data_IF_951090990682
#
_entry.id   IF_951090990682
#
_cell.length_a   1.000
_cell.length_b   1.000
_cell.length_c   1.000
_cell.angle_alpha   90.00
_cell.angle_beta   90.00
_cell.angle_gamma   90.00
#
_symmetry.space_group_name_H-M   'P 1'
#
loop_
_entity.id
_entity.type
_entity.pdbx_description
1 polymer ?
#
# COMPACT_ATOMS: atom_id res chain seq x y z
N UNK A 1 8.29 -24.21 -1.60
CA UNK A 1 9.38 -23.57 -1.72
C UNK A 1 9.41 -22.16 -2.07
N UNK A 2 9.34 -20.85 -1.12
CA UNK A 2 9.02 -19.85 -1.81
C UNK A 2 10.33 -19.02 -2.76
N UNK A 3 10.26 -19.29 -3.98
CA UNK A 3 11.56 -18.59 -4.62
C UNK A 3 11.39 -17.16 -4.87
N UNK A 4 12.32 -16.16 -3.79
CA UNK A 4 12.68 -14.81 -3.52
C UNK A 4 12.29 -14.10 -3.91
N UNK A 5 11.05 -14.11 -4.12
CA UNK A 5 10.06 -12.85 -4.85
C UNK A 5 10.06 -11.80 -3.93
N UNK A 6 9.63 -12.14 -2.55
CA UNK A 6 8.89 -11.04 -2.00
C UNK A 6 10.68 -10.52 -1.40
N UNK A 7 11.35 -10.89 -1.46
CA UNK A 7 12.98 -10.63 -1.47
C UNK A 7 13.49 -9.60 -2.91
N UNK A 8 12.99 -9.89 -3.25
CA UNK A 8 13.88 -9.27 -4.23
C UNK A 8 12.70 -7.68 -4.73
N UNK A 9 11.65 -7.99 -4.36
CA UNK A 9 10.55 -6.90 -4.14
C UNK A 9 11.26 -5.82 -3.34
N UNK A 10 11.40 -6.13 -1.75
CA UNK A 10 12.21 -5.71 -0.94
C UNK A 10 13.40 -5.02 -1.01
N UNK A 11 14.42 -5.56 -2.14
CA UNK A 11 15.78 -5.05 -2.72
C UNK A 11 15.45 -3.76 -3.32
N UNK A 12 14.23 -4.19 -4.39
CA UNK A 12 14.43 -3.14 -5.49
C UNK A 12 13.67 -1.46 -4.87
N UNK A 13 12.73 -2.56 -4.13
CA UNK A 13 12.10 -0.97 -3.03
C UNK A 13 13.03 -0.42 -2.11
N UNK A 14 14.03 -1.21 -1.75
CA UNK A 14 15.37 -0.42 -0.75
C UNK A 14 16.01 0.53 -1.62
N UNK A 15 16.32 -0.31 -2.79
CA UNK A 15 17.26 0.48 -3.77
C UNK A 15 16.89 2.04 -4.20
N UNK A 16 15.49 1.48 -4.85
CA UNK A 16 14.72 2.97 -5.33
C UNK A 16 14.36 3.42 -4.64
N UNK A 17 14.45 4.18 -2.83
CA UNK A 17 14.50 4.72 -2.25
C UNK A 17 15.23 5.48 -1.88
N UNK A 18 16.97 5.03 -1.75
CA UNK A 18 18.14 4.49 -2.03
C UNK A 18 18.88 5.92 -2.74
N UNK A 19 18.62 5.63 -4.06
CA UNK A 19 18.64 6.43 -5.03
C UNK A 19 17.59 7.27 -5.51
N UNK A 20 16.77 7.75 -4.97
CA UNK A 20 15.90 9.11 -4.61
C UNK A 20 14.57 8.67 -5.64
N UNK A 21 14.39 7.90 -6.70
CA UNK A 21 13.18 8.04 -7.04
C UNK A 21 12.10 7.68 -6.57
N UNK A 22 12.08 7.41 -5.28
CA UNK A 22 10.56 7.53 -4.46
C UNK A 22 11.20 8.13 -3.26
N UNK A 23 10.26 8.93 -2.69
CA UNK A 23 10.48 9.77 -1.31
C UNK A 23 9.95 8.66 0.07
N UNK A 24 8.70 7.52 -0.60
CA UNK A 24 8.20 7.17 -0.10
C UNK A 24 8.09 5.56 -0.64
N UNK A 25 8.58 4.77 0.25
CA UNK A 25 8.14 3.29 -0.65
C UNK A 25 7.20 2.38 0.63
N UNK A 26 6.22 2.02 0.62
CA UNK A 26 5.47 1.03 1.20
C UNK A 26 5.29 0.09 1.00
N UNK A 27 5.39 -0.86 1.59
CA UNK A 27 4.63 -2.68 1.23
C UNK A 27 3.66 -3.22 2.10
N UNK A 28 3.14 -3.42 1.77
CA UNK A 28 1.36 -3.65 2.30
C UNK A 28 1.02 -4.99 1.70
N UNK A 29 1.60 -6.40 2.96
CA UNK A 29 0.82 -7.13 3.12
C UNK A 29 -0.82 -7.82 2.80
N UNK A 30 -1.02 -7.36 1.77
CA UNK A 30 -3.12 -7.59 1.58
C UNK A 30 -2.68 -8.82 1.19
N UNK A 31 -3.56 -9.38 2.27
CA UNK A 31 -4.29 -10.70 2.33
C UNK A 31 -5.59 -10.26 1.43
N UNK A 32 -5.68 -11.31 0.23
CA UNK A 32 -7.06 -12.14 -0.24
C UNK A 32 -8.31 -12.26 0.70
N UNK A 33 -7.89 -11.37 1.87
CA UNK A 33 -9.08 -11.27 2.93
C UNK A 33 -10.70 -10.30 2.53
N UNK A 34 -11.56 -11.14 2.21
CA UNK A 34 -12.35 -10.44 1.50
C UNK A 34 -12.84 -9.08 2.71
N UNK A 35 -12.16 -8.96 4.26
CA UNK A 35 -12.48 -7.84 4.63
C UNK A 35 -11.64 -6.69 4.31
N UNK A 36 -12.04 -5.98 3.16
CA UNK A 36 -11.55 -4.98 2.56
C UNK A 36 -11.23 -3.62 3.80
N UNK A 37 -12.34 -3.73 4.77
CA UNK A 37 -11.43 -2.81 5.88
C UNK A 37 -10.17 -3.08 6.75
N UNK A 38 -10.17 -3.93 6.92
CA UNK A 38 -8.65 -4.64 7.48
C UNK A 38 -7.19 -4.10 6.46
N UNK A 39 -7.65 -4.61 5.01
CA UNK A 39 -6.57 -4.22 4.38
C UNK A 39 -6.56 -2.51 4.02
N UNK A 40 -7.79 -2.00 4.36
CA UNK A 40 -7.35 -0.28 4.17
C UNK A 40 -6.88 0.24 5.62
N UNK A 41 -6.91 -0.32 6.49
CA UNK A 41 -6.60 -0.31 7.73
C UNK A 41 -5.20 -0.11 7.94
N UNK A 42 -4.32 -1.26 7.15
CA UNK A 42 -3.07 -2.25 7.23
C UNK A 42 -2.04 -0.79 6.05
N UNK A 43 -2.99 -0.36 5.27
CA UNK A 43 -2.36 0.79 4.27
C UNK A 43 -2.12 1.94 4.94
N UNK A 44 -3.72 2.17 5.91
CA UNK A 44 -3.23 3.54 6.49
C UNK A 44 -2.35 3.51 7.51
N UNK A 45 -2.16 2.51 8.16
CA UNK A 45 -1.10 2.38 9.50
C UNK A 45 0.13 2.62 8.65
N UNK A 46 0.71 1.51 7.40
CA UNK A 46 1.76 2.46 6.60
C UNK A 46 1.96 3.35 6.20
N UNK A 47 1.03 4.41 6.07
CA UNK A 47 1.17 5.79 5.71
C UNK A 47 0.82 6.25 6.79
N UNK A 48 1.32 6.06 8.23
CA UNK A 48 0.62 6.88 9.40
C UNK A 48 -0.61 7.75 9.64
N UNK A 49 -1.26 7.11 8.42
CA UNK A 49 -2.63 7.55 8.48
C UNK A 49 -3.65 7.67 9.26
N UNK A 50 -4.65 8.53 9.88
CA UNK A 50 -5.93 7.95 10.55
C UNK A 50 -7.10 8.16 9.93
N UNK A 51 -7.86 6.64 9.75
CA UNK A 51 -8.79 6.72 8.93
C UNK A 51 -9.78 7.08 10.25
N UNK A 52 -10.89 8.33 9.75
CA UNK A 52 -11.73 8.55 10.57
C UNK A 52 -13.71 8.42 10.09
N UNK A 53 -13.34 7.79 8.43
CA UNK A 53 -14.30 7.55 8.05
C UNK A 53 -14.60 5.78 8.40
N UNK A 54 -15.49 5.30 8.72
CA UNK A 54 -16.25 3.97 9.06
C UNK A 54 -16.29 2.75 7.31
N UNK A 55 -16.81 3.81 6.84
CA UNK A 55 -17.56 3.35 5.53
C UNK A 55 -16.10 3.04 4.47
N UNK A 56 -16.32 1.95 3.97
CA UNK A 56 -15.06 1.42 2.95
C UNK A 56 -14.60 2.22 1.77
N UNK A 57 -15.43 2.89 1.39
CA UNK A 57 -15.51 3.79 0.14
C UNK A 57 -15.02 5.35 0.99
N UNK A 58 -15.49 6.09 1.88
CA UNK A 58 -15.09 7.19 2.77
C UNK A 58 -13.51 6.83 3.42
N UNK A 59 -12.94 5.39 3.48
CA UNK A 59 -11.63 5.21 4.03
C UNK A 59 -10.68 5.25 2.71
N UNK A 60 -11.36 4.52 1.46
CA UNK A 60 -10.99 4.52 0.27
C UNK A 60 -10.87 6.36 -0.26
N UNK A 61 -11.06 6.90 -0.03
CA UNK A 61 -11.08 8.36 -0.45
C UNK A 61 -9.75 9.26 0.56
N UNK A 62 -9.97 8.33 1.63
CA UNK A 62 -9.24 9.02 2.31
C UNK A 62 -7.31 9.05 2.36
N UNK A 63 -7.16 7.47 1.72
CA UNK A 63 -6.29 6.97 1.16
C UNK A 63 -5.49 7.34 0.17
N UNK A 64 -6.50 7.55 -0.84
CA UNK A 64 -6.82 8.04 -2.37
C UNK A 64 -6.16 9.18 -2.27
N UNK A 65 -6.83 10.32 -1.43
CA UNK A 65 -5.81 11.80 -1.25
C UNK A 65 -4.71 11.51 -0.86
N UNK A 66 -4.26 11.00 0.49
CA UNK A 66 -2.98 10.93 0.83
C UNK A 66 -2.14 10.33 0.06
N UNK A 67 -2.41 9.41 -0.67
CA UNK A 67 -1.31 8.67 -1.74
C UNK A 67 -1.10 9.76 -3.00
N UNK A 68 -1.94 10.42 -3.44
CA UNK A 68 -1.84 11.49 -4.49
C UNK A 68 -1.04 12.63 -3.90
N UNK A 69 -1.30 12.98 -2.93
CA UNK A 69 -0.27 14.11 -2.04
C UNK A 69 1.22 14.03 -2.17
N UNK A 70 0.83 12.41 -2.24
CA UNK A 70 2.91 12.23 -2.09
C UNK A 70 2.88 12.57 -3.51
N UNK A 71 4.67 12.89 -3.90
CA UNK A 71 5.38 13.33 -4.47
C UNK A 71 5.58 12.22 -5.57
N UNK A 72 6.69 11.40 -5.01
CA UNK A 72 7.25 10.28 -5.56
C UNK A 72 6.81 8.86 -4.91
N UNK A 73 5.67 8.50 -4.89
CA UNK A 73 5.77 7.32 -3.68
C UNK A 73 5.46 5.94 -4.79
N UNK A 74 5.75 4.82 -4.14
CA UNK A 74 6.06 3.49 -4.14
C UNK A 74 4.98 2.60 -3.62
N UNK A 75 4.07 1.95 -4.03
CA UNK A 75 3.08 0.95 -3.29
C UNK A 75 2.88 -0.35 -3.84
N UNK A 76 3.76 -1.16 -3.22
CA UNK A 76 4.09 -2.47 -2.91
C UNK A 76 3.15 -3.58 -2.72
N UNK A 77 2.30 -3.98 -3.52
CA UNK A 77 0.84 -5.09 -2.63
C UNK A 77 1.61 -6.69 -2.55
N UNK A 78 1.87 -7.33 -2.23
CA UNK A 78 2.04 -8.74 -2.01
C UNK A 78 0.72 -9.24 -1.68
N UNK A 79 0.42 -10.39 -2.60
CA UNK A 79 -0.75 -11.45 -2.58
C UNK A 79 -2.12 -10.37 -3.10
N UNK A 80 -2.37 -9.53 -3.71
CA UNK A 80 -3.89 -9.32 -4.33
C UNK A 80 -3.68 -10.28 -5.33
N UNK A 81 -4.88 -10.55 -6.06
CA UNK A 81 -5.70 -10.84 -7.12
C UNK A 81 -7.53 -10.71 -7.35
N UNK A 82 -7.97 -8.90 -7.02
CA UNK A 82 -8.77 -8.89 -7.38
C UNK A 82 -8.48 -7.01 -7.55
N UNK A 83 -9.04 -6.32 -8.94
CA UNK A 83 -8.79 -5.23 -8.98
C UNK A 83 -9.03 -4.10 -7.76
N UNK A 84 -8.18 -3.72 -7.40
CA UNK A 84 -7.81 -2.36 -6.40
C UNK A 84 -8.98 -1.37 -6.85
N UNK A 85 -10.47 -1.29 -6.86
CA UNK A 85 -11.41 -0.31 -7.04
C UNK A 85 -10.96 0.79 -5.77
N UNK A 86 -9.97 1.82 -6.34
CA UNK A 86 -10.11 3.22 -6.29
C UNK A 86 -11.14 3.76 -6.28
N UNK A 87 -11.82 3.63 -6.75
CA UNK A 87 -13.23 4.81 -7.39
C UNK A 87 -13.70 5.16 -6.29
#
# INVERSE_FOLDING_TARGET
FGVGKTTMVKHVAAQSQKDGYFDHVIMAVVSQSPDKLKNQGAIADLLELRLHKETLIGRAGTLRARIMRANRMLIILDDMWEEIDLS
#
